data_IF_240370891653
#
_entry.id   IF_240370891653
#
_cell.length_a   1.000
_cell.length_b   1.000
_cell.length_c   1.000
_cell.angle_alpha   90.00
_cell.angle_beta   90.00
_cell.angle_gamma   90.00
#
_symmetry.space_group_name_H-M   'P 1'
#
loop_
_entity.id
_entity.type
_entity.pdbx_description
1 polymer ?
#
# COMPACT_ATOMS: atom_id res chain seq x y z
N UNK A 1 27.51 -2.17 -7.35
CA UNK A 1 26.76 -3.23 -7.58
C UNK A 1 25.67 -3.51 -8.15
N UNK A 2 25.34 -3.89 -9.01
CA UNK A 2 24.11 -3.86 -9.73
C UNK A 2 22.83 -4.16 -9.52
N UNK A 3 21.74 -4.09 -9.86
CA UNK A 3 20.54 -3.94 -9.20
C UNK A 3 19.84 -5.61 -8.95
N UNK A 4 20.58 -6.57 -9.71
CA UNK A 4 20.93 -7.91 -9.36
C UNK A 4 21.53 -8.63 -7.71
N UNK A 5 22.46 -7.64 -7.87
CA UNK A 5 23.10 -7.87 -6.75
C UNK A 5 22.73 -7.11 -5.46
N UNK A 6 21.93 -6.14 -5.48
CA UNK A 6 21.18 -5.45 -4.25
C UNK A 6 19.81 -5.87 -4.23
N UNK A 7 19.21 -6.79 -5.07
CA UNK A 7 17.93 -7.52 -4.65
C UNK A 7 18.11 -8.61 -3.90
N UNK A 8 19.51 -9.26 -4.32
CA UNK A 8 20.10 -10.92 -3.63
C UNK A 8 20.78 -10.56 -2.30
N UNK A 9 21.05 -9.33 -1.46
CA UNK A 9 21.63 -8.70 -0.92
C UNK A 9 20.77 -8.31 0.16
N UNK A 10 19.97 -7.79 -0.06
CA UNK A 10 18.42 -7.26 0.63
C UNK A 10 17.79 -8.42 0.78
N UNK A 11 17.32 -9.04 0.16
CA UNK A 11 16.67 -10.66 0.52
C UNK A 11 17.38 -11.49 1.49
N UNK A 12 18.68 -11.61 1.41
CA UNK A 12 19.48 -12.41 2.61
C UNK A 12 19.34 -11.58 4.16
N UNK A 13 19.64 -10.50 4.08
CA UNK A 13 19.49 -9.36 5.21
C UNK A 13 18.09 -9.30 5.88
N UNK A 14 16.61 -9.60 5.11
CA UNK A 14 15.62 -9.35 5.81
C UNK A 14 15.24 -10.47 6.52
N UNK A 15 14.37 -10.60 7.55
CA UNK A 15 13.89 -11.45 8.26
C UNK A 15 12.95 -12.47 7.05
N UNK A 16 12.33 -13.90 7.05
CA UNK A 16 11.46 -14.72 6.03
C UNK A 16 10.18 -13.81 6.53
N UNK A 17 9.97 -13.14 7.42
CA UNK A 17 8.24 -12.42 7.57
C UNK A 17 8.12 -11.60 7.00
N UNK A 18 9.37 -11.18 6.52
CA UNK A 18 9.31 -9.44 5.49
C UNK A 18 9.27 -10.02 4.34
N UNK A 19 8.56 -9.25 3.46
CA UNK A 19 8.61 -9.41 2.40
C UNK A 19 8.97 -8.00 1.18
N UNK A 20 10.16 -8.10 0.30
CA UNK A 20 10.89 -6.72 -0.34
C UNK A 20 9.36 -6.35 -1.58
N UNK A 21 9.22 -5.26 -0.91
CA UNK A 21 8.55 -4.35 -2.26
C UNK A 21 9.39 -3.74 -2.98
N UNK A 22 9.95 -3.97 -4.37
CA UNK A 22 10.51 -2.85 -4.79
C UNK A 22 9.96 -2.07 -5.58
N UNK A 23 10.83 -0.38 -4.91
CA UNK A 23 9.58 1.23 -5.68
C UNK A 23 10.75 1.27 -6.83
N UNK A 24 9.51 1.30 -8.10
CA UNK A 24 10.37 1.21 -9.33
C UNK A 24 9.67 2.07 -10.43
N UNK A 25 8.90 3.58 -9.38
CA UNK A 25 8.70 5.04 -9.94
C UNK A 25 9.59 5.51 -11.10
N UNK A 26 9.44 6.14 -11.58
CA UNK A 26 10.96 6.80 -12.36
C UNK A 26 11.49 5.87 -13.10
N UNK A 27 11.84 4.23 -12.68
CA UNK A 27 12.65 3.70 -13.23
C UNK A 27 12.52 3.37 -14.86
N UNK A 28 13.70 2.89 -15.58
CA UNK A 28 13.12 2.46 -16.95
C UNK A 28 12.19 0.72 -16.86
N UNK A 29 11.62 0.52 -17.73
CA UNK A 29 11.24 -0.75 -17.65
C UNK A 29 12.44 -1.71 -18.16
N UNK A 30 13.41 -1.62 -18.55
CA UNK A 30 14.43 -2.12 -18.41
C UNK A 30 15.02 -2.39 -17.25
N UNK A 31 15.20 -1.72 -15.48
CA UNK A 31 15.46 -1.30 -15.09
C UNK A 31 14.83 -2.66 -13.83
N UNK A 32 13.36 -2.61 -13.90
CA UNK A 32 12.87 -3.41 -13.22
C UNK A 32 12.38 -4.48 -14.32
N UNK A 33 12.93 -5.06 -15.28
CA UNK A 33 13.22 -6.20 -16.17
C UNK A 33 14.16 -6.87 -15.19
N UNK A 34 15.14 -6.21 -15.02
CA UNK A 34 16.47 -6.95 -14.62
C UNK A 34 16.53 -7.49 -12.98
N UNK A 35 15.81 -6.99 -11.86
CA UNK A 35 15.29 -6.81 -10.55
C UNK A 35 14.15 -8.21 -11.10
N UNK A 36 13.29 -8.28 -11.98
CA UNK A 36 12.96 -9.19 -11.75
C UNK A 36 13.47 -10.66 -12.44
N UNK A 37 14.28 -10.45 -13.46
CA UNK A 37 15.46 -11.98 -13.69
C UNK A 37 16.02 -12.45 -12.58
N UNK A 38 16.03 -11.46 -11.55
CA UNK A 38 17.13 -11.38 -10.24
C UNK A 38 15.86 -12.35 -9.04
N UNK A 39 15.13 -12.31 -9.69
CA UNK A 39 13.63 -12.89 -8.93
C UNK A 39 12.69 -12.31 -8.15
N UNK A 40 13.31 -11.25 -8.60
CA UNK A 40 12.03 -9.68 -7.81
C UNK A 40 10.58 -10.25 -8.39
N UNK A 41 9.61 -10.04 -7.33
CA UNK A 41 7.89 -10.50 -7.80
C UNK A 41 7.23 -9.30 -7.88
N UNK A 42 7.55 -8.64 -6.68
CA UNK A 42 6.59 -7.28 -5.98
C UNK A 42 7.40 -6.04 -6.05
N UNK A 43 6.42 -5.36 -7.00
CA UNK A 43 6.61 -4.13 -7.63
C UNK A 43 6.49 -2.88 -7.15
N UNK A 44 6.47 -1.52 -6.74
CA UNK A 44 5.70 -0.46 -6.47
C UNK A 44 5.57 0.87 -7.57
N UNK A 45 4.50 1.15 -7.95
CA UNK A 45 4.68 2.48 -8.40
C UNK A 45 3.89 3.39 -7.73
N UNK A 46 4.08 5.01 -7.92
CA UNK A 46 3.51 6.11 -7.45
C UNK A 46 2.75 6.66 -8.61
N UNK A 47 2.90 6.93 -9.89
CA UNK A 47 2.18 6.79 -11.15
C UNK A 47 1.28 6.35 -11.97
N UNK A 48 0.08 6.47 -12.12
CA UNK A 48 -1.45 5.41 -12.44
C UNK A 48 -0.54 5.72 -14.13
N UNK A 49 -0.28 6.07 -14.48
CA UNK A 49 0.24 6.11 -16.10
C UNK A 49 1.41 4.99 -16.57
N UNK A 50 2.41 5.44 -15.05
CA UNK A 50 3.80 4.94 -15.38
C UNK A 50 3.18 3.30 -14.97
N UNK A 51 2.56 2.93 -13.63
CA UNK A 51 1.93 1.51 -13.67
C UNK A 51 0.92 0.90 -14.73
N UNK A 52 0.37 1.86 -15.17
CA UNK A 52 -0.23 0.79 -16.36
C UNK A 52 0.76 0.64 -17.62
N UNK A 53 1.34 1.72 -17.68
CA UNK A 53 2.59 1.28 -18.77
C UNK A 53 3.17 0.09 -18.89
N UNK A 54 4.37 -0.11 -17.80
CA UNK A 54 4.95 -1.24 -17.51
C UNK A 54 3.91 -2.79 -16.84
N UNK A 55 2.41 -2.30 -16.59
CA UNK A 55 1.89 -3.83 -16.07
C UNK A 55 1.96 -3.96 -18.24
N UNK A 56 1.30 -3.42 -18.86
CA UNK A 56 1.61 -3.87 -20.55
C UNK A 56 2.59 -4.29 -20.75
N UNK A 57 4.22 -4.00 -20.57
CA UNK A 57 5.38 -4.49 -21.27
C UNK A 57 5.98 -5.20 -19.98
N UNK A 58 5.69 -5.58 -19.06
CA UNK A 58 6.41 -6.46 -17.79
C UNK A 58 5.73 -7.84 -17.68
N UNK A 59 6.43 -8.69 -17.76
CA UNK A 59 6.04 -9.88 -17.12
C UNK A 59 4.41 -10.29 -16.46
N UNK A 60 3.49 -10.74 -16.27
CA UNK A 60 2.26 -10.96 -15.94
C UNK A 60 1.74 -11.32 -14.48
N UNK A 61 2.79 -12.01 -13.94
CA UNK A 61 3.21 -12.82 -12.60
C UNK A 61 3.88 -11.69 -11.96
N UNK A 62 4.21 -10.59 -12.22
CA UNK A 62 4.58 -9.49 -11.16
C UNK A 62 3.28 -9.17 -10.59
N UNK A 63 3.41 -8.79 -8.92
CA UNK A 63 2.65 -8.32 -8.19
C UNK A 63 2.86 -6.90 -8.45
N UNK A 64 2.02 -5.87 -8.52
CA UNK A 64 2.26 -4.39 -8.76
C UNK A 64 1.57 -4.19 -7.74
N UNK A 65 1.98 -3.26 -6.82
CA UNK A 65 1.61 -2.53 -5.47
C UNK A 65 1.30 -0.83 -6.07
N UNK A 66 0.39 -0.44 -5.51
CA UNK A 66 0.27 1.27 -5.80
C UNK A 66 0.41 1.97 -4.50
N UNK A 67 1.32 2.70 -4.49
CA UNK A 67 1.91 3.54 -3.11
C UNK A 67 2.20 5.13 -3.35
N UNK A 68 1.78 5.81 -4.31
CA UNK A 68 0.97 7.25 -4.42
C UNK A 68 0.11 7.39 -4.11
N UNK A 69 0.00 9.00 -3.40
CA UNK A 69 -1.81 9.52 -3.36
C UNK A 69 -2.44 9.02 -4.72
N UNK A 70 -3.22 8.52 -4.15
CA UNK A 70 -4.76 8.48 -5.22
C UNK A 70 -6.18 9.17 -5.16
N UNK A 71 -5.52 10.02 -6.25
CA UNK A 71 -6.91 10.38 -6.72
C UNK A 71 -8.04 9.87 -6.98
N UNK A 72 -9.42 10.64 -6.70
CA UNK A 72 -10.93 9.67 -6.85
C UNK A 72 -10.74 9.08 -8.07
N UNK A 73 -10.62 10.94 -9.47
CA UNK A 73 -10.72 10.37 -10.44
C UNK A 73 -9.51 9.63 -11.07
N UNK A 74 -8.54 8.66 -10.60
CA UNK A 74 -7.32 7.85 -11.19
C UNK A 74 -7.82 6.79 -10.82
N UNK A 75 -8.80 6.19 -9.72
CA UNK A 75 -8.78 4.50 -9.61
C UNK A 75 -9.52 3.88 -10.30
N UNK A 76 -9.72 4.43 -11.62
CA UNK A 76 -10.04 3.25 -12.99
C UNK A 76 -8.71 3.02 -13.64
N UNK A 77 -7.43 3.93 -13.16
CA UNK A 77 -6.21 3.49 -13.77
C UNK A 77 -5.07 2.85 -12.83
N UNK A 78 -5.79 2.80 -11.71
CA UNK A 78 -4.88 1.96 -10.72
C UNK A 78 -5.74 0.19 -10.30
N UNK A 79 -6.77 0.61 -9.55
CA UNK A 79 -7.16 -1.19 -9.43
C UNK A 79 -7.57 -2.10 -10.29
N UNK A 80 -7.59 -1.86 -11.81
CA UNK A 80 -7.34 -2.58 -12.69
C UNK A 80 -5.65 -3.91 -12.40
N UNK A 81 -5.13 -2.79 -12.20
CA UNK A 81 -3.83 -3.79 -12.53
C UNK A 81 -2.68 -3.67 -10.97
N UNK A 82 -3.60 -3.77 -10.05
CA UNK A 82 -2.74 -3.45 -8.72
C UNK A 82 -3.56 -4.41 -8.00
N UNK A 83 -2.30 -5.55 -7.23
CA UNK A 83 -2.96 -6.51 -5.97
C UNK A 83 -2.76 -5.98 -4.39
N UNK A 84 -2.34 -4.76 -4.53
CA UNK A 84 -2.51 -4.28 -3.04
C UNK A 84 -2.02 -2.34 -3.48
N UNK A 85 -3.24 -1.48 -2.86
CA UNK A 85 -3.17 -0.53 -2.57
C UNK A 85 -2.50 0.17 -1.11
N UNK A 86 -1.44 0.76 -1.06
CA UNK A 86 -1.21 1.16 -0.06
C UNK A 86 -1.46 2.52 1.02
N UNK A 87 -2.30 3.28 0.05
CA UNK A 87 -2.31 4.86 0.63
C UNK A 87 -3.69 5.25 0.19
N UNK A 88 -4.42 4.33 1.05
CA UNK A 88 -6.00 4.61 1.52
C UNK A 88 -5.72 5.97 2.72
N UNK A 89 -5.85 6.90 2.47
CA UNK A 89 -5.80 8.05 3.43
C UNK A 89 -7.00 8.72 3.45
N UNK A 90 -8.31 7.82 3.18
CA UNK A 90 -9.38 8.60 3.60
C UNK A 90 -10.45 7.43 3.62
N UNK A 91 -11.40 7.64 4.51
CA UNK A 91 -12.99 6.91 4.40
C UNK A 91 -13.67 7.21 2.67
N UNK A 92 -13.45 8.89 2.71
CA UNK A 92 -14.18 9.02 1.36
C UNK A 92 -13.28 7.86 0.07
N UNK A 93 -12.08 8.15 0.02
CA UNK A 93 -10.97 7.10 -1.15
C UNK A 93 -11.65 5.56 -0.35
N UNK A 94 -11.25 5.63 0.28
CA UNK A 94 -11.95 3.53 0.63
C UNK A 94 -13.13 3.76 0.22
N UNK A 95 -14.46 4.42 0.24
CA UNK A 95 -15.69 4.03 -0.09
C UNK A 95 -15.46 4.17 -2.08
N UNK A 96 -14.75 5.22 -2.39
CA UNK A 96 -14.85 5.42 -4.06
C UNK A 96 -13.77 4.23 -4.50
N UNK A 97 -13.11 3.80 -3.94
CA UNK A 97 -12.03 2.62 -4.03
C UNK A 97 -13.19 0.91 -4.15
N UNK A 98 -13.78 1.07 -3.33
CA UNK A 98 -14.90 -0.20 -2.78
C UNK A 98 -16.26 -0.21 -3.79
N UNK A 99 -16.74 0.84 -4.35
CA UNK A 99 -17.72 0.95 -5.43
C UNK A 99 -16.68 0.92 -6.78
N UNK A 100 -16.10 1.04 -7.07
CA UNK A 100 -15.36 0.75 -8.24
C UNK A 100 -14.96 -0.55 -8.55
N UNK A 101 -14.34 -1.04 -7.42
CA UNK A 101 -14.02 -2.80 -7.43
C UNK A 101 -15.31 -3.61 -7.66
N UNK A 102 -16.15 -2.91 -6.49
CA UNK A 102 -17.24 -3.60 -6.58
C UNK A 102 -18.45 -3.50 -8.16
N UNK A 103 -17.96 -2.13 -8.42
CA UNK A 103 -19.14 -2.19 -10.17
C UNK A 103 -18.37 -3.30 -11.21
N UNK A 104 -17.03 -3.34 -11.01
CA UNK A 104 -16.18 -3.93 -12.14
C UNK A 104 -15.77 -5.44 -11.73
N UNK A 105 -15.78 -5.87 -10.71
CA UNK A 105 -15.52 -7.17 -10.45
C UNK A 105 -14.29 -7.19 -9.84
N UNK A 106 -13.55 -6.05 -9.75
CA UNK A 106 -12.12 -6.30 -8.85
C UNK A 106 -12.21 -6.35 -7.69
N UNK A 107 -11.02 -7.25 -6.86
CA UNK A 107 -10.63 -7.19 -5.38
C UNK A 107 -9.40 -7.00 -4.89
N UNK A 108 -9.37 -5.45 -5.03
CA UNK A 108 -8.07 -5.17 -4.51
C UNK A 108 -7.63 -5.26 -2.57
N UNK A 109 -6.39 -5.28 -2.52
CA UNK A 109 -5.94 -5.39 -1.63
C UNK A 109 -5.97 -3.93 -1.31
N UNK A 110 -6.24 -3.63 0.73
CA UNK A 110 -5.96 -2.14 0.70
C UNK A 110 -5.26 -1.72 2.38
N UNK A 111 -4.17 -0.92 2.21
CA UNK A 111 -3.68 -0.53 3.77
C UNK A 111 -4.06 0.86 4.01
N UNK A 112 -4.93 0.85 5.12
CA UNK A 112 -5.04 2.15 5.58
C UNK A 112 -3.51 2.98 5.68
N UNK A 113 -3.49 4.03 5.47
CA UNK A 113 -2.58 4.77 5.54
C UNK A 113 -2.44 6.19 7.11
N UNK A 114 -2.03 5.17 8.13
CA UNK A 114 -1.70 5.83 9.20
C UNK A 114 -0.62 7.50 9.36
N UNK A 115 -1.24 8.44 9.23
CA UNK A 115 -0.65 9.31 9.90
C UNK A 115 0.49 9.16 11.69
N UNK A 116 1.97 8.98 10.94
CA UNK A 116 2.23 8.84 12.36
C UNK A 116 3.72 10.41 12.65
N UNK A 117 3.81 10.92 11.39
CA UNK A 117 4.96 11.73 11.67
C UNK A 117 4.45 12.89 12.09
N UNK A 118 5.55 13.66 12.37
CA UNK A 118 5.74 15.12 13.18
C UNK A 118 4.94 16.37 11.95
N UNK A 119 5.12 15.83 11.00
CA UNK A 119 4.97 17.25 10.49
C UNK A 119 3.09 17.52 10.04
N UNK A 120 3.14 19.27 9.82
CA UNK A 120 1.64 19.83 9.27
C UNK A 120 0.85 18.95 8.66
N UNK A 121 1.10 18.07 7.30
CA UNK A 121 1.04 17.89 6.38
C UNK A 121 0.21 16.76 7.06
N UNK A 122 -1.22 16.80 7.41
CA UNK A 122 -2.07 15.73 7.55
C UNK A 122 -2.80 15.20 6.19
N UNK A 123 -2.05 14.12 6.29
CA UNK A 123 -2.50 13.08 4.91
C UNK A 123 -2.09 11.76 5.93
N UNK A 124 -3.58 10.72 5.46
CA UNK A 124 -3.66 9.60 6.39
C UNK A 124 -4.32 10.28 7.11
N UNK A 125 -5.16 8.69 8.04
CA UNK A 125 -5.79 8.66 8.92
C UNK A 125 -5.30 8.80 10.51
N UNK A 126 -6.02 9.30 11.55
CA UNK A 126 -5.55 9.55 12.58
C UNK A 126 -5.79 8.03 13.70
N UNK A 127 -5.30 7.46 14.04
CA UNK A 127 -5.40 5.79 14.96
C UNK A 127 -6.72 5.87 15.66
N UNK A 128 -7.53 7.10 15.92
CA UNK A 128 -9.13 7.00 16.25
C UNK A 128 -9.82 6.76 15.04
N UNK A 129 -9.70 7.60 13.84
CA UNK A 129 -10.44 7.78 12.69
C UNK A 129 -10.68 6.12 12.39
N UNK A 130 -9.22 5.34 12.16
CA UNK A 130 -8.69 4.30 11.79
C UNK A 130 -10.16 2.78 12.74
N UNK A 131 -9.72 3.77 13.77
CA UNK A 131 -10.70 2.40 14.87
C UNK A 131 -12.46 2.66 15.08
N UNK A 132 -12.45 4.08 15.19
CA UNK A 132 -13.44 4.21 14.42
C UNK A 132 -14.44 3.77 13.15
N UNK A 133 -13.66 3.89 12.27
CA UNK A 133 -13.92 2.99 10.71
C UNK A 133 -14.34 2.09 10.82
N UNK A 134 -13.41 1.21 11.67
CA UNK A 134 -13.48 -0.34 11.63
C UNK A 134 -14.83 -0.58 12.25
N UNK A 135 -15.17 0.24 13.63
CA UNK A 135 -16.15 -0.17 14.02
C UNK A 135 -17.40 0.06 13.53
N UNK A 136 -17.62 1.20 12.89
CA UNK A 136 -19.08 1.56 11.74
C UNK A 136 -19.33 0.31 10.71
N UNK A 137 -17.40 -0.54 9.93
CA UNK A 137 -17.94 -1.23 8.73
C UNK A 137 -18.24 -2.41 9.52
N UNK A 138 -18.15 -2.70 10.85
CA UNK A 138 -18.59 -4.06 11.18
C UNK A 138 -20.38 -3.47 11.84
N UNK A 139 -20.84 -2.65 12.25
CA UNK A 139 -21.99 -2.27 12.67
C UNK A 139 -22.99 -1.93 11.09
N UNK A 140 -22.59 -0.76 10.06
CA UNK A 140 -23.40 -0.89 9.00
C UNK A 140 -23.34 -1.15 8.15
N UNK A 141 -24.42 -2.05 7.59
CA UNK A 141 -24.69 -3.52 6.35
C UNK A 141 -24.27 -2.99 5.23
N UNK A 142 -24.82 -1.41 4.99
CA UNK A 142 -24.51 -0.26 3.85
C UNK A 142 -23.00 -0.13 3.46
N UNK A 143 -22.41 0.32 4.25
CA UNK A 143 -20.65 0.55 4.40
C UNK A 143 -20.34 -1.18 4.27
N UNK A 144 -20.22 -1.87 4.69
CA UNK A 144 -19.81 -3.21 4.74
C UNK A 144 -20.52 -3.81 3.32
N UNK A 145 -21.16 -3.59 2.66
CA UNK A 145 -21.68 -3.80 1.11
C UNK A 145 -21.00 -2.48 0.18
N UNK A 146 -20.68 -1.81 0.30
CA UNK A 146 -20.31 -0.77 -0.35
C UNK A 146 -18.41 -1.49 -0.74
N UNK A 147 -17.60 -2.10 0.41
CA UNK A 147 -16.75 -2.28 0.64
C UNK A 147 -16.26 -4.24 -0.06
N UNK A 148 -17.40 -4.77 -0.05
CA UNK A 148 -17.60 -6.09 0.01
C UNK A 148 -16.45 -7.25 -1.23
N UNK A 149 -15.68 -6.19 -1.91
CA UNK A 149 -15.09 -6.04 -2.21
C UNK A 149 -13.80 -5.82 -2.52
N UNK A 150 -13.18 -5.42 -1.14
CA UNK A 150 -12.10 -5.12 -0.02
C UNK A 150 -11.53 -5.79 0.61
N UNK A 151 -10.03 -6.05 0.53
CA UNK A 151 -9.67 -7.13 0.80
C UNK A 151 -8.28 -6.27 2.12
N UNK A 152 -8.79 -5.73 3.49
CA UNK A 152 -8.51 -4.91 4.26
C UNK A 152 -6.66 -6.10 4.54
N UNK A 153 -5.63 -5.09 4.47
CA UNK A 153 -4.68 -6.23 4.75
C UNK A 153 -3.57 -5.63 5.74
N UNK A 154 -4.10 -4.62 6.27
CA UNK A 154 -3.14 -4.06 7.41
C UNK A 154 -3.18 -2.42 7.20
N UNK A 155 -1.96 -2.06 8.02
CA UNK A 155 -1.52 -0.78 7.82
C UNK A 155 -0.59 0.00 7.20
N UNK A 156 -0.27 1.05 6.84
CA UNK A 156 0.90 1.63 6.29
C UNK A 156 1.12 2.74 6.77
N UNK A 157 2.26 3.24 7.31
CA UNK A 157 2.66 4.66 7.83
C UNK A 157 4.29 5.05 7.08
N UNK A 158 4.40 6.34 6.61
CA UNK A 158 6.15 6.34 6.85
C UNK A 158 6.34 7.66 7.90
N UNK A 159 7.40 6.67 8.18
CA UNK A 159 8.35 7.68 9.32
C UNK A 159 8.62 9.13 8.69
N UNK A 160 9.05 10.30 9.62
CA UNK A 160 9.89 11.13 9.41
C UNK A 160 10.84 11.16 8.59
N UNK A 161 11.38 11.90 7.97
CA UNK A 161 12.57 12.10 6.93
C UNK A 161 13.46 12.53 8.12
N UNK A 162 14.11 11.96 8.65
CA UNK A 162 15.34 12.19 10.04
C UNK A 162 16.15 11.54 10.40
N UNK A 163 17.45 11.96 10.22
CA UNK A 163 18.44 10.62 10.96
C UNK A 163 18.56 10.20 12.53
N UNK A 164 17.63 10.36 13.12
CA UNK A 164 17.07 10.19 14.73
C UNK A 164 16.22 8.78 14.76
N UNK A 165 16.95 7.51 14.48
CA UNK A 165 16.30 6.12 14.76
C UNK A 165 15.40 5.94 15.88
N UNK A 166 15.76 6.72 16.97
CA UNK A 166 15.01 6.67 18.33
C UNK A 166 13.71 7.23 18.01
N UNK A 167 13.33 8.48 17.17
CA UNK A 167 12.53 9.15 16.61
C UNK A 167 11.70 8.31 15.59
N UNK A 168 12.15 7.32 14.88
CA UNK A 168 11.56 6.31 13.60
C UNK A 168 11.01 5.01 14.17
N UNK A 169 11.58 4.75 15.47
CA UNK A 169 11.34 3.47 16.32
C UNK A 169 9.89 4.01 17.01
N UNK A 170 10.25 5.37 17.81
CA UNK A 170 9.09 5.62 18.11
C UNK A 170 8.00 5.83 17.12
N UNK A 171 8.20 6.09 16.08
CA UNK A 171 7.16 6.25 15.09
C UNK A 171 6.34 5.23 14.75
N UNK A 172 7.08 4.31 14.41
CA UNK A 172 6.47 2.41 13.96
C UNK A 172 5.87 1.96 14.68
N UNK A 173 6.53 2.24 16.63
CA UNK A 173 5.76 1.57 17.67
C UNK A 173 4.51 1.73 17.56
N UNK A 174 3.97 2.95 17.03
CA UNK A 174 2.52 3.51 17.12
C UNK A 174 1.86 2.73 16.37
N UNK A 175 2.21 2.38 15.14
CA UNK A 175 1.19 1.65 14.12
C UNK A 175 1.76 0.02 14.40
N UNK A 176 2.83 -0.28 15.15
CA UNK A 176 2.67 -1.63 15.92
C UNK A 176 1.69 -1.67 16.98
N UNK A 177 1.39 -0.92 17.61
CA UNK A 177 0.42 -0.76 18.67
C UNK A 177 -1.38 -1.00 18.19
N UNK A 178 -1.59 0.53 17.67
CA UNK A 178 -2.66 0.60 16.44
C UNK A 178 -3.04 -1.25 16.27
N UNK A 179 -1.85 -1.85 15.18
CA UNK A 179 -2.05 -3.05 14.80
C UNK A 179 -2.62 -3.97 15.29
N UNK A 180 -2.29 -4.02 17.10
CA UNK A 180 -2.23 -4.71 17.71
C UNK A 180 -3.13 -4.64 18.64
N UNK A 181 -4.23 -3.44 18.65
CA UNK A 181 -5.31 -3.45 18.68
C UNK A 181 -6.61 -3.37 17.73
N UNK A 182 -6.30 -3.09 16.78
CA UNK A 182 -6.87 -3.96 15.55
C UNK A 182 -7.25 -5.55 15.56
N UNK A 183 -6.15 -6.23 15.66
CA UNK A 183 -6.07 -7.80 16.03
C UNK A 183 -6.99 -7.94 17.33
N UNK A 184 -6.85 -7.31 18.22
CA UNK A 184 -8.06 -7.94 19.36
C UNK A 184 -9.14 -7.50 19.27
N UNK A 185 -9.63 -6.85 18.40
CA UNK A 185 -11.09 -7.04 17.93
C UNK A 185 -12.03 -7.38 17.04
N UNK A 186 -11.05 -8.71 16.65
CA UNK A 186 -12.00 -10.04 16.05
C UNK A 186 -11.63 -9.83 14.80
#
# INVERSE_FOLDING_TARGET
>A
MGIAENILQINKELPPSTKLVAVSKFKPVEAVQQAYDAGQRVFAESRPQELKMKVELLPKDIEWHFIGHLQTNKIKMVVPYTTLIHSIDSERLLIEVGEYARKNGYHPGVLLELHIAQEETKQGFSAEEILSLLDRIAADGDLRGKLSNISFRGLMAMASFVDDEDQIRGEFSKLLELNHQIKKRG
#
